data_IF_623796981336
#
_entry.id   IF_623796981336
#
_cell.length_a   1.000
_cell.length_b   1.000
_cell.length_c   1.000
_cell.angle_alpha   90.00
_cell.angle_beta   90.00
_cell.angle_gamma   90.00
#
_symmetry.space_group_name_H-M   'P 1'
#
loop_
_entity.id
_entity.type
_entity.pdbx_description
1 polymer ?
#
# COMPACT_ATOMS: atom_id res chain seq x y z
N UNK A 1 -45.09 9.45 -26.53
CA UNK A 1 -44.44 9.87 -25.25
C UNK A 1 -45.64 9.09 -24.24
N UNK A 2 -46.49 9.35 -24.13
CA UNK A 2 -47.54 8.87 -23.37
C UNK A 2 -47.31 7.23 -23.26
N UNK A 3 -47.62 6.53 -24.38
CA UNK A 3 -47.58 4.98 -24.39
C UNK A 3 -46.16 4.11 -24.14
N UNK A 4 -45.01 4.96 -24.23
CA UNK A 4 -43.57 4.45 -23.94
C UNK A 4 -43.50 4.26 -22.83
N UNK A 5 -43.80 5.50 -21.68
CA UNK A 5 -44.16 5.89 -20.37
C UNK A 5 -44.97 4.38 -19.40
N UNK A 6 -45.81 4.23 -20.06
CA UNK A 6 -47.04 3.51 -19.64
C UNK A 6 -46.32 1.31 -19.91
N UNK A 7 -45.58 1.52 -20.95
CA UNK A 7 -44.92 0.69 -21.35
C UNK A 7 -43.32 0.03 -20.41
N UNK A 8 -42.85 1.41 -19.96
CA UNK A 8 -41.99 1.29 -18.74
C UNK A 8 -42.33 1.11 -17.25
N UNK A 9 -43.61 1.68 -17.57
CA UNK A 9 -44.31 1.68 -16.13
C UNK A 9 -44.38 -0.31 -15.61
N UNK A 10 -45.54 -0.31 -16.71
CA UNK A 10 -45.49 -1.82 -16.45
C UNK A 10 -44.89 -3.12 -16.78
N UNK A 11 -43.67 -2.57 -17.71
CA UNK A 11 -42.31 -3.40 -17.29
C UNK A 11 -41.59 -3.43 -15.85
N UNK A 12 -41.28 -1.64 -15.81
CA UNK A 12 -40.89 -2.16 -13.78
C UNK A 12 -42.01 -2.60 -12.57
N UNK A 13 -43.35 -2.63 -13.01
CA UNK A 13 -43.99 -3.17 -12.10
C UNK A 13 -43.73 -4.65 -12.19
N UNK A 14 -43.70 -5.26 -13.37
CA UNK A 14 -43.69 -7.11 -13.34
C UNK A 14 -42.63 -7.20 -13.17
N UNK A 15 -40.83 -6.44 -13.02
CA UNK A 15 -39.80 -6.48 -12.66
C UNK A 15 -40.11 -6.56 -10.92
N UNK A 16 -40.64 -5.17 -10.35
CA UNK A 16 -40.63 -5.76 -9.30
C UNK A 16 -41.35 -6.54 -8.57
N UNK A 17 -42.44 -7.26 -9.15
CA UNK A 17 -43.41 -8.25 -8.72
C UNK A 17 -42.66 -9.54 -8.91
N UNK A 18 -41.68 -10.11 -9.66
CA UNK A 18 -40.91 -10.83 -9.75
C UNK A 18 -39.85 -10.84 -8.96
N UNK A 19 -39.17 -9.89 -8.41
CA UNK A 19 -38.32 -9.49 -7.60
C UNK A 19 -39.06 -10.12 -6.02
N UNK A 20 -40.03 -9.33 -6.12
CA UNK A 20 -40.87 -9.41 -4.41
C UNK A 20 -41.13 -11.09 -4.22
N UNK A 21 -41.45 -11.73 -5.45
CA UNK A 21 -41.90 -13.25 -5.62
C UNK A 21 -40.45 -14.17 -4.95
N UNK A 22 -39.44 -13.90 -6.24
CA UNK A 22 -37.91 -13.95 -5.92
C UNK A 22 -37.93 -14.01 -4.12
N UNK A 23 -37.57 -12.69 -4.01
CA UNK A 23 -37.44 -12.62 -2.28
C UNK A 23 -38.43 -13.84 -1.50
N UNK A 24 -39.38 -13.78 -1.05
CA UNK A 24 -40.54 -14.32 -0.80
C UNK A 24 -40.35 -15.68 -0.87
N UNK A 25 -40.03 -16.24 -1.82
CA UNK A 25 -39.43 -17.59 -1.93
C UNK A 25 -38.21 -17.78 -1.29
N UNK A 26 -37.01 -16.77 -1.26
CA UNK A 26 -35.66 -17.47 -0.39
C UNK A 26 -35.85 -17.23 0.58
N UNK A 27 -37.08 -16.21 1.07
CA UNK A 27 -37.28 -16.23 2.37
C UNK A 27 -37.85 -17.06 3.27
N UNK A 28 -38.59 -18.07 2.22
CA UNK A 28 -39.78 -18.92 2.53
C UNK A 28 -38.56 -20.45 2.46
N UNK A 29 -37.53 -20.51 1.93
CA UNK A 29 -36.54 -21.39 2.30
C UNK A 29 -35.51 -21.30 3.26
N UNK A 30 -35.72 -23.08 4.05
CA UNK A 30 -35.35 -23.27 5.46
C UNK A 30 -34.12 -23.36 5.18
N UNK A 31 -32.93 -23.37 4.60
CA UNK A 31 -31.39 -23.34 4.28
C UNK A 31 -31.00 -21.60 3.74
N UNK A 32 -31.64 -20.81 4.32
CA UNK A 32 -31.79 -19.21 3.99
C UNK A 32 -30.61 -18.95 5.37
N UNK A 33 -29.23 -18.59 5.03
CA UNK A 33 -28.42 -18.34 5.73
C UNK A 33 -28.12 -17.12 6.61
N UNK A 34 -29.55 -16.07 6.22
CA UNK A 34 -29.44 -14.56 6.17
C UNK A 34 -30.06 -14.37 8.11
N UNK A 35 -29.16 -14.71 8.49
CA UNK A 35 -29.39 -14.13 9.83
C UNK A 35 -29.27 -12.54 10.48
N UNK A 36 -30.09 -12.59 11.24
CA UNK A 36 -29.26 -10.58 11.96
C UNK A 36 -28.23 -10.68 11.59
N UNK A 37 -27.34 -11.18 12.37
CA UNK A 37 -25.90 -10.57 12.24
C UNK A 37 -25.16 -11.05 10.65
N UNK A 38 -25.81 -11.68 10.09
CA UNK A 38 -25.59 -11.21 8.32
C UNK A 38 -25.83 -10.10 8.07
N UNK A 39 -26.87 -9.79 8.44
CA UNK A 39 -27.58 -8.37 7.94
C UNK A 39 -26.88 -7.22 8.52
N UNK A 40 -26.33 -7.60 9.72
CA UNK A 40 -25.73 -6.16 10.09
C UNK A 40 -24.27 -6.11 9.66
N UNK A 41 -23.71 -7.50 9.21
CA UNK A 41 -22.70 -7.54 8.33
C UNK A 41 -22.25 -6.79 7.15
N UNK A 42 -23.37 -6.99 6.43
CA UNK A 42 -24.07 -6.18 5.12
C UNK A 42 -23.74 -5.00 5.42
N UNK A 43 -25.03 -4.39 6.88
CA UNK A 43 -24.95 -3.15 6.77
C UNK A 43 -23.82 -2.29 7.39
N UNK A 44 -22.83 -2.76 7.88
CA UNK A 44 -21.52 -2.23 8.82
C UNK A 44 -20.21 -1.94 7.34
N UNK A 45 -20.42 -3.11 6.70
CA UNK A 45 -19.33 -3.20 5.88
C UNK A 45 -19.72 -1.58 4.37
N UNK A 46 -20.88 -1.25 4.95
CA UNK A 46 -21.25 -0.66 3.17
C UNK A 46 -21.31 0.61 3.61
N UNK A 47 -21.90 1.37 4.07
CA UNK A 47 -21.98 2.69 4.21
C UNK A 47 -22.80 3.50 3.60
N UNK A 48 -23.46 2.22 2.55
CA UNK A 48 -24.61 2.62 1.19
C UNK A 48 -26.26 2.02 1.81
N UNK A 49 -27.21 3.34 1.51
CA UNK A 49 -28.13 2.94 1.97
C UNK A 49 -28.87 1.43 1.56
N UNK A 50 -29.59 1.01 2.42
CA UNK A 50 -30.24 -0.30 2.20
C UNK A 50 -31.00 -1.16 1.05
N UNK A 51 -31.20 0.44 -0.25
CA UNK A 51 -31.91 -0.18 -1.27
C UNK A 51 -30.65 -0.55 -2.31
N UNK A 52 -29.44 -0.61 -2.32
CA UNK A 52 -28.38 -0.65 -3.23
C UNK A 52 -28.38 -2.12 -3.59
N UNK A 53 -28.10 -2.81 -1.90
CA UNK A 53 -27.96 -4.01 -1.58
C UNK A 53 -28.66 -4.72 -1.93
N UNK A 54 -30.34 -4.95 -2.10
CA UNK A 54 -31.18 -5.92 -2.28
C UNK A 54 -30.86 -6.74 -3.55
N UNK A 55 -30.53 -7.71 -3.50
CA UNK A 55 -29.85 -8.82 -4.23
C UNK A 55 -28.63 -8.54 -4.83
N UNK A 56 -27.41 -8.41 -4.36
CA UNK A 56 -26.35 -8.30 -4.37
C UNK A 56 -25.69 -9.60 -3.60
N UNK A 57 -24.71 -10.29 -4.48
CA UNK A 57 -23.95 -11.35 -3.24
C UNK A 57 -22.46 -10.28 -1.70
N UNK A 58 -22.66 -11.35 -1.45
CA UNK A 58 -21.61 -10.43 0.00
C UNK A 58 -20.26 -10.31 -0.82
N UNK A 59 -19.86 -10.74 -1.93
CA UNK A 59 -18.65 -10.64 -2.74
C UNK A 59 -18.84 -9.54 -3.54
N UNK A 60 -20.19 -9.68 -4.62
CA UNK A 60 -20.17 -8.15 -5.15
C UNK A 60 -20.45 -6.80 -4.74
N UNK A 61 -20.72 -7.34 -3.76
CA UNK A 61 -20.88 -5.86 -2.23
C UNK A 61 -19.86 -5.49 -2.11
N UNK A 62 -18.31 -6.14 -1.20
CA UNK A 62 -17.36 -5.78 -1.07
C UNK A 62 -16.76 -5.64 -2.40
N UNK A 63 -16.34 -6.48 -3.81
CA UNK A 63 -15.76 -5.60 -4.46
C UNK A 63 -16.34 -4.71 -4.96
N UNK A 64 -17.58 -3.88 -5.25
CA UNK A 64 -18.33 -3.24 -5.21
C UNK A 64 -17.63 -1.60 -4.61
N UNK A 65 -18.18 -2.10 -3.25
CA UNK A 65 -17.53 -1.29 -2.13
C UNK A 65 -16.06 -0.78 -2.34
N UNK A 66 -15.10 -1.99 -2.20
CA UNK A 66 -13.92 -1.99 -2.27
C UNK A 66 -13.31 -1.45 -3.58
N UNK A 67 -14.14 -1.03 -5.16
CA UNK A 67 -13.63 -0.79 -6.23
C UNK A 67 -13.18 0.31 -6.12
N UNK A 68 -13.66 1.38 -5.70
CA UNK A 68 -12.75 2.61 -5.35
C UNK A 68 -11.21 2.91 -4.28
N UNK A 69 -11.32 1.84 -3.50
CA UNK A 69 -9.64 2.03 -2.96
C UNK A 69 -9.02 1.93 -3.59
N UNK A 70 -8.02 2.21 -3.75
CA UNK A 70 -6.27 2.54 -4.31
C UNK A 70 -5.85 0.99 -4.08
N UNK A 71 -6.21 -0.01 -4.68
CA UNK A 71 -5.24 -1.43 -3.97
C UNK A 71 -4.12 -1.88 -4.66
N UNK A 72 -3.11 -0.85 -4.47
CA UNK A 72 -2.03 -0.49 -4.63
C UNK A 72 -1.04 -1.70 -4.12
N UNK A 73 -1.36 -2.02 -2.99
CA UNK A 73 -1.24 -2.63 -1.92
C UNK A 73 -1.89 -3.43 -1.14
N UNK A 74 -1.88 -4.38 -0.32
CA UNK A 74 -2.13 -4.99 0.95
C UNK A 74 -1.28 -4.94 1.76
N UNK A 75 -0.89 -3.93 2.98
CA UNK A 75 0.26 -4.12 3.57
C UNK A 75 0.54 -4.98 4.68
N UNK A 76 -0.73 -6.07 5.05
CA UNK A 76 -0.61 -6.64 5.72
C UNK A 76 0.11 -7.94 5.28
N UNK A 77 -0.43 -8.44 3.58
CA UNK A 77 0.43 -9.30 3.53
C UNK A 77 1.51 -8.59 2.72
N UNK A 78 1.93 -7.97 2.14
CA UNK A 78 3.39 -7.38 2.04
C UNK A 78 4.60 -8.52 2.41
N UNK A 79 5.26 -9.06 1.48
CA UNK A 79 6.29 -9.65 1.67
C UNK A 79 7.76 -9.19 0.83
N UNK A 80 8.91 -9.53 1.38
CA UNK A 80 10.47 -8.46 0.63
C UNK A 80 10.59 -10.23 -0.16
N UNK A 81 10.75 -10.20 -1.84
CA UNK A 81 11.13 -10.96 -2.61
C UNK A 81 12.28 -10.99 -2.92
N UNK A 82 12.90 -9.48 -2.68
CA UNK A 82 13.89 -9.73 -3.63
C UNK A 82 14.96 -8.60 -3.08
N UNK A 83 15.96 -8.57 -3.09
CA UNK A 83 17.01 -7.30 -2.84
C UNK A 83 18.51 -7.32 -3.94
N UNK A 84 18.52 -6.27 -4.67
CA UNK A 84 19.77 -6.16 -5.40
C UNK A 84 19.92 -4.40 -5.97
N UNK A 85 20.88 -4.46 -6.38
CA UNK A 85 21.74 -2.74 -6.20
C UNK A 85 22.26 -2.68 -7.94
N UNK A 86 21.73 -1.07 -7.65
CA UNK A 86 22.78 -0.66 -9.43
C UNK A 86 23.74 0.16 -8.50
N UNK A 87 25.33 0.58 -9.01
CA UNK A 87 26.13 1.13 -8.71
C UNK A 87 26.11 2.50 -9.75
N UNK A 88 26.29 3.64 -9.09
CA UNK A 88 26.16 4.98 -10.33
C UNK A 88 27.71 5.45 -9.85
N UNK A 89 28.07 6.07 -11.16
CA UNK A 89 29.53 6.78 -11.06
C UNK A 89 29.37 8.27 -10.28
N UNK A 90 28.22 8.51 -9.41
CA UNK A 90 28.59 10.27 -8.75
C UNK A 90 28.92 9.51 -7.91
N UNK A 91 29.98 10.73 -7.28
CA UNK A 91 30.66 11.24 -5.93
C UNK A 91 31.65 9.80 -5.24
N UNK A 92 32.25 8.68 -6.61
CA UNK A 92 33.08 8.15 -6.32
C UNK A 92 32.71 6.63 -6.13
N UNK A 93 31.34 6.56 -6.11
CA UNK A 93 30.80 5.16 -6.25
C UNK A 93 29.63 5.25 -5.28
N UNK A 94 28.39 5.71 -5.64
CA UNK A 94 27.13 5.18 -4.83
C UNK A 94 25.98 4.78 -5.12
N UNK A 95 26.18 3.31 -4.58
CA UNK A 95 24.90 1.77 -4.54
C UNK A 95 23.71 2.84 -3.67
N UNK A 96 22.61 2.21 -4.71
CA UNK A 96 21.49 2.30 -4.81
C UNK A 96 20.85 0.91 -4.72
N UNK A 97 20.30 0.76 -3.48
CA UNK A 97 19.56 -0.64 -3.60
C UNK A 97 17.74 -0.61 -4.08
N UNK A 98 17.53 -1.79 -4.26
CA UNK A 98 16.19 -1.81 -4.39
C UNK A 98 16.09 -3.34 -4.23
N UNK A 99 14.46 -3.13 -3.23
CA UNK A 99 13.94 -4.55 -2.58
C UNK A 99 12.18 -4.20 -3.62
N UNK A 100 12.67 -5.70 -3.60
CA UNK A 100 10.72 -5.65 -4.74
C UNK A 100 9.94 -6.73 -3.31
N UNK A 101 8.97 -6.91 -3.65
CA UNK A 101 7.83 -6.95 -3.16
C UNK A 101 6.88 -7.98 -3.80
N UNK A 102 6.13 -9.00 -3.26
CA UNK A 102 5.11 -10.01 -3.79
C UNK A 102 3.77 -9.20 -4.43
N UNK A 103 4.19 -8.23 -3.95
CA UNK A 103 2.64 -7.79 -5.03
C UNK A 103 3.24 -6.44 -5.88
N UNK A 104 4.58 -6.22 -6.49
CA UNK A 104 4.83 -5.35 -7.66
C UNK A 104 5.29 -4.26 -7.02
N UNK A 105 4.78 -3.74 -5.04
CA UNK A 105 5.66 -2.69 -5.65
C UNK A 105 7.33 -2.59 -4.67
N UNK A 106 7.87 -1.16 -5.02
CA UNK A 106 9.36 -1.72 -4.34
C UNK A 106 9.98 -0.17 -4.08
N UNK A 107 10.80 -0.57 -2.61
CA UNK A 107 11.66 0.47 -2.15
C UNK A 107 12.98 0.61 -2.95
N UNK A 108 13.49 2.21 -2.04
CA UNK A 108 15.09 2.00 -3.11
C UNK A 108 15.59 2.80 -1.34
N UNK A 109 16.96 2.36 -1.64
CA UNK A 109 17.56 2.93 -0.18
C UNK A 109 18.75 3.24 -0.55
N UNK A 110 20.06 4.22 -0.38
CA UNK A 110 20.76 4.54 -0.37
C UNK A 110 22.04 3.78 0.49
N UNK A 111 23.04 3.26 -0.31
CA UNK A 111 24.26 3.03 0.74
C UNK A 111 25.36 4.01 0.48
N UNK A 112 25.77 4.83 1.71
CA UNK A 112 26.56 5.48 2.18
C UNK A 112 27.66 5.53 1.13
N UNK A 113 27.88 7.34 0.71
CA UNK A 113 29.43 7.17 -0.74
C UNK A 113 30.60 6.42 0.23
N UNK A 114 30.81 5.57 -1.15
CA UNK A 114 32.41 4.89 -0.54
C UNK A 114 32.37 3.60 0.33
N UNK A 115 30.91 3.66 0.42
CA UNK A 115 30.83 2.45 1.27
C UNK A 115 30.51 0.68 0.23
N UNK A 116 30.95 0.11 0.60
CA UNK A 116 30.76 -1.45 -0.30
C UNK A 116 29.21 -1.76 -0.28
N UNK A 117 29.05 -1.92 -1.35
CA UNK A 117 27.30 -2.64 -1.60
C UNK A 117 26.95 -3.68 -0.80
N UNK A 118 28.27 -4.68 -0.66
CA UNK A 118 28.11 -6.16 -0.31
C UNK A 118 27.47 -5.69 1.20
N UNK A 119 27.40 -4.50 1.96
CA UNK A 119 27.12 -4.79 3.64
C UNK A 119 25.11 -4.34 3.00
N UNK A 120 24.83 -4.00 2.08
CA UNK A 120 23.28 -4.05 2.19
C UNK A 120 23.03 -5.37 1.26
N UNK A 121 23.92 -5.93 0.61
CA UNK A 121 23.66 -7.48 0.11
C UNK A 121 23.57 -8.12 0.98
N UNK A 122 24.28 -8.12 1.75
CA UNK A 122 23.99 -9.62 2.93
C UNK A 122 23.44 -9.81 3.93
N UNK A 123 22.69 -8.78 3.93
CA UNK A 123 21.52 -8.47 4.73
C UNK A 123 19.94 -8.87 4.31
N UNK A 124 20.24 -9.39 2.77
CA UNK A 124 19.32 -9.90 1.83
C UNK A 124 18.81 -11.51 2.49
N UNK A 125 19.30 -12.46 2.64
CA UNK A 125 18.87 -13.41 3.45
C UNK A 125 18.27 -13.37 4.81
N UNK A 126 18.46 -12.10 5.63
CA UNK A 126 17.69 -11.95 7.05
C UNK A 126 16.38 -11.18 6.80
N UNK A 127 15.96 -10.31 5.50
CA UNK A 127 15.01 -9.38 5.44
C UNK A 127 14.00 -10.07 4.01
N UNK A 128 13.91 -11.68 3.55
CA UNK A 128 13.23 -12.45 2.92
C UNK A 128 12.10 -12.52 3.33
N UNK A 129 11.00 -13.16 2.88
CA UNK A 129 10.22 -13.20 3.49
C UNK A 129 9.10 -12.30 4.43
N UNK A 130 9.73 -11.37 5.00
CA UNK A 130 9.18 -10.58 5.99
C UNK A 130 8.48 -9.19 5.54
N UNK A 131 7.43 -9.06 6.22
CA UNK A 131 6.52 -7.94 5.63
C UNK A 131 7.57 -6.54 5.49
N UNK A 132 7.47 -6.11 4.93
CA UNK A 132 8.32 -4.60 5.05
C UNK A 132 7.67 -3.28 5.87
N UNK A 133 6.57 -3.50 6.39
CA UNK A 133 6.16 -2.23 6.99
C UNK A 133 6.53 -2.75 8.38
N UNK A 134 6.53 -3.60 8.92
CA UNK A 134 7.51 -4.18 10.12
C UNK A 134 8.32 -2.80 10.58
N UNK A 135 9.04 -2.23 10.17
CA UNK A 135 10.20 -1.40 9.68
C UNK A 135 11.23 -1.17 10.97
N UNK A 136 10.54 -1.17 11.94
CA UNK A 136 11.42 -0.95 13.51
C UNK A 136 12.32 -2.39 13.47
N UNK A 137 10.64 -3.72 13.34
CA UNK A 137 11.37 -4.66 14.14
C UNK A 137 12.47 -5.39 12.98
N UNK A 138 12.44 -5.16 11.90
CA UNK A 138 13.44 -5.29 10.73
C UNK A 138 14.64 -4.52 11.75
N UNK A 139 14.71 -3.54 11.05
CA UNK A 139 15.87 -3.06 11.74
C UNK A 139 16.32 -2.74 12.87
N UNK A 140 16.08 -3.46 13.93
CA UNK A 140 16.40 -3.73 15.33
C UNK A 140 16.83 -5.55 14.99
N UNK A 141 16.80 -5.82 13.52
CA UNK A 141 16.89 -7.11 13.69
C UNK A 141 18.52 -7.30 13.02
N UNK A 142 18.05 -6.05 11.68
CA UNK A 142 19.83 -6.22 11.02
C UNK A 142 20.55 -5.22 11.73
N UNK A 143 20.25 -4.44 12.76
CA UNK A 143 21.24 -3.62 13.11
C UNK A 143 22.46 -3.32 13.77
N UNK A 144 22.49 -4.90 14.53
CA UNK A 144 23.73 -5.35 14.88
C UNK A 144 24.69 -6.04 13.81
N UNK A 145 24.40 -5.81 12.40
CA UNK A 145 25.34 -5.83 11.07
C UNK A 145 26.22 -4.89 10.50
N UNK A 146 25.43 -3.70 10.96
CA UNK A 146 26.06 -2.39 11.23
C UNK A 146 27.11 -1.91 11.90
N UNK A 147 28.77 -1.07 11.23
CA UNK A 147 29.32 -0.89 12.01
C UNK A 147 29.37 0.52 11.94
N UNK A 148 30.50 1.25 12.23
CA UNK A 148 30.63 2.91 12.23
C UNK A 148 30.84 3.32 10.60
N UNK A 149 29.90 4.15 10.95
CA UNK A 149 30.11 5.29 9.05
C UNK A 149 30.10 4.38 8.45
N UNK A 150 31.10 3.87 7.39
CA UNK A 150 30.37 3.28 6.10
C UNK A 150 29.88 2.27 6.35
N UNK A 151 30.33 1.36 7.74
CA UNK A 151 29.56 0.26 7.48
C UNK A 151 28.48 -0.02 7.88
N UNK A 152 27.89 1.32 8.03
CA UNK A 152 26.24 1.02 8.58
C UNK A 152 25.58 1.37 7.74
N UNK A 153 26.29 1.79 6.52
CA UNK A 153 25.62 1.89 5.05
C UNK A 153 24.84 1.10 4.77
N UNK A 154 24.75 -0.06 4.95
CA UNK A 154 23.98 -1.43 4.32
C UNK A 154 22.61 -1.27 5.00
N UNK A 155 23.31 -1.09 6.43
CA UNK A 155 21.65 -0.97 7.11
C UNK A 155 20.47 0.38 6.81
N UNK A 156 21.22 1.40 6.72
CA UNK A 156 20.59 2.73 6.93
C UNK A 156 20.40 2.13 5.25
N UNK A 157 20.71 1.96 4.36
CA UNK A 157 19.86 1.93 3.22
C UNK A 157 18.42 0.97 3.28
N UNK A 158 18.62 -0.36 3.58
CA UNK A 158 17.80 -1.31 3.73
C UNK A 158 16.62 -0.13 4.73
N UNK A 159 16.40 0.16 6.23
CA UNK A 159 15.16 0.92 6.50
C UNK A 159 15.12 2.06 5.82
N UNK A 160 15.78 2.79 4.91
CA UNK A 160 15.53 4.26 4.11
C UNK A 160 14.22 3.41 2.98
N UNK A 161 14.42 2.26 2.31
CA UNK A 161 13.93 1.71 0.99
C UNK A 161 12.62 0.73 1.97
N UNK A 162 12.97 0.30 3.26
CA UNK A 162 11.38 -0.05 4.20
C UNK A 162 10.73 0.74 4.13
N UNK A 163 10.88 2.36 4.49
CA UNK A 163 10.18 3.00 4.79
C UNK A 163 9.32 4.09 3.40
N UNK A 164 10.20 3.70 2.21
CA UNK A 164 9.79 4.23 1.17
C UNK A 164 8.96 3.05 0.14
N UNK A 165 9.12 2.04 0.72
CA UNK A 165 7.93 0.50 0.89
C UNK A 165 6.69 1.09 1.59
N UNK A 166 6.21 1.80 2.84
CA UNK A 166 5.74 1.77 3.78
C UNK A 166 4.68 2.94 2.97
N UNK A 167 5.49 4.00 2.51
CA UNK A 167 4.97 5.12 1.66
C UNK A 167 4.15 4.80 0.81
N UNK A 168 4.20 3.71 -0.44
CA UNK A 168 3.98 3.35 -1.57
C UNK A 168 2.51 2.32 -1.21
N UNK A 169 3.04 1.62 0.32
CA UNK A 169 1.59 0.42 0.63
C UNK A 169 0.58 0.97 0.89
N UNK A 170 0.92 2.45 1.92
CA UNK A 170 -0.19 3.20 2.43
C UNK A 170 -0.44 4.38 1.94
N UNK A 171 -0.13 4.76 0.13
CA UNK A 171 0.07 5.75 -0.16
C UNK A 171 0.05 7.20 0.40
N UNK A 172 0.96 7.15 1.03
CA UNK A 172 0.89 8.50 2.06
C UNK A 172 2.48 8.86 1.72
N UNK A 173 3.05 10.29 1.75
CA UNK A 173 4.39 10.39 1.88
C UNK A 173 5.08 10.10 3.11
N UNK A 174 6.58 9.40 3.25
CA UNK A 174 7.30 8.97 4.40
C UNK A 174 7.10 9.86 5.62
N UNK A 175 7.41 11.39 5.27
CA UNK A 175 6.98 12.16 6.69
C UNK A 175 5.98 12.23 7.02
N UNK A 176 4.25 11.94 6.61
CA UNK A 176 3.29 11.78 7.13
C UNK A 176 3.21 10.39 8.06
N UNK A 177 4.24 9.25 7.63
CA UNK A 177 4.14 8.17 8.42
C UNK A 177 4.68 8.36 9.91
N UNK A 178 5.97 9.24 9.92
CA UNK A 178 6.91 9.76 10.68
C UNK A 178 6.36 10.52 11.34
N UNK A 179 4.88 11.06 11.61
CA UNK A 179 4.83 12.14 12.89
C UNK A 179 4.02 13.32 12.37
N UNK A 180 4.07 13.43 10.84
CA UNK A 180 2.82 14.49 9.75
C UNK A 180 3.93 15.65 9.85
N UNK A 181 3.15 16.42 9.15
CA UNK A 181 3.68 17.54 8.45
C UNK A 181 3.70 18.82 9.55
N UNK A 182 5.27 19.45 9.97
CA UNK A 182 5.21 20.31 10.87
C UNK A 182 5.92 21.39 10.03
N UNK A 183 6.38 21.46 9.32
CA UNK A 183 6.02 22.99 8.15
C UNK A 183 6.55 22.94 6.36
N UNK A 184 6.34 23.71 6.62
CA UNK A 184 5.66 24.21 4.70
C UNK A 184 7.29 23.59 3.61
N UNK A 185 8.46 24.20 4.40
CA UNK A 185 9.52 24.67 3.46
C UNK A 185 10.69 23.75 4.16
N UNK A 186 11.41 23.14 3.71
CA UNK A 186 12.93 22.67 4.71
C UNK A 186 13.93 23.90 4.33
N UNK A 187 14.59 24.90 5.30
CA UNK A 187 15.66 25.65 4.52
C UNK A 187 16.96 25.02 4.07
N UNK A 188 17.24 24.81 3.45
CA UNK A 188 19.10 24.52 2.51
C UNK A 188 19.77 25.22 3.02
N UNK A 189 21.61 24.95 3.26
CA UNK A 189 22.65 25.76 2.78
C UNK A 189 23.26 24.81 1.61
N UNK A 190 23.63 25.57 0.43
CA UNK A 190 24.72 25.19 -0.05
C UNK A 190 26.32 25.43 0.29
N UNK A 191 27.04 24.21 0.21
CA UNK A 191 28.47 24.76 0.53
C UNK A 191 29.17 25.45 -0.44
N UNK A 192 30.15 26.21 -0.20
CA UNK A 192 30.79 27.16 -0.96
C UNK A 192 31.59 26.59 -1.87
N UNK A 193 31.44 26.63 -3.53
CA UNK A 193 32.12 26.82 -4.65
C UNK A 193 33.39 26.41 -4.37
N UNK A 194 34.55 25.22 -4.80
CA UNK A 194 35.37 25.40 -4.47
C UNK A 194 36.08 26.45 -5.67
N UNK A 195 36.33 27.91 -4.99
CA UNK A 195 36.91 28.61 -6.13
C UNK A 195 38.42 28.73 -6.05
N UNK A 196 39.01 29.32 -7.08
CA UNK A 196 40.10 29.66 -7.15
C UNK A 196 40.81 30.52 -6.38
N UNK A 197 40.10 31.59 -6.70
CA UNK A 197 40.13 33.01 -5.55
C UNK A 197 38.62 33.70 -4.54
N UNK A 198 39.31 34.18 -3.74
CA UNK A 198 37.97 34.64 -3.13
C UNK A 198 36.88 35.48 -3.92
N UNK A 199 37.51 36.05 -5.18
CA UNK A 199 36.62 36.72 -6.20
C UNK A 199 35.68 36.11 -7.04
N UNK A 200 35.84 35.04 -7.36
CA UNK A 200 35.00 33.89 -8.04
C UNK A 200 33.70 33.13 -7.65
#
# INVERSE_FOLDING_TARGET
MKSILQKIIAENKQQEKATAEAMQAELNDPQTKDSRRTFLKKTALGGISLGALAGMSIEDTLAQTTSKVQRASNPSQLKITDLRYALTNVLGGTAIIRIDTNQGIYGLGEVRDGADPRYALMLKSRILGQNPCNVEMIFKSIKQFGGQSRQAGGVCAVEMALWDLCGKAYNAPAWQLLGGRYRDKVRLYADTPEAGSPEE
#
